data_IF_131936784017
#
_entry.id   IF_131936784017
#
_cell.length_a   1.000
_cell.length_b   1.000
_cell.length_c   1.000
_cell.angle_alpha   90.00
_cell.angle_beta   90.00
_cell.angle_gamma   90.00
#
_symmetry.space_group_name_H-M   'P 1'
#
loop_
_entity.id
_entity.type
_entity.pdbx_description
1 polymer ?
#
# COMPACT_ATOMS: atom_id res chain seq x y z
N UNK A 1 20.60 17.62 -21.01
CA UNK A 1 20.08 18.83 -20.45
C UNK A 1 19.39 18.34 -19.12
N UNK A 2 20.17 18.40 -17.71
CA UNK A 2 19.74 17.89 -16.71
C UNK A 2 18.36 18.20 -16.56
N UNK A 3 17.49 19.30 -16.96
CA UNK A 3 16.19 20.27 -16.50
C UNK A 3 15.22 18.95 -17.21
N UNK A 4 15.91 18.86 -18.54
CA UNK A 4 14.99 18.37 -19.30
C UNK A 4 14.91 16.43 -19.03
N UNK A 5 15.82 15.91 -18.15
CA UNK A 5 15.61 14.46 -17.55
C UNK A 5 14.90 14.76 -16.58
N UNK A 6 15.16 15.42 -15.17
CA UNK A 6 14.55 15.69 -13.95
C UNK A 6 13.20 16.26 -14.72
N UNK A 7 12.53 16.89 -15.44
CA UNK A 7 10.92 16.99 -15.89
C UNK A 7 10.27 15.76 -16.32
N UNK A 8 11.00 15.27 -17.13
CA UNK A 8 10.58 13.78 -17.48
C UNK A 8 10.49 12.58 -16.59
N UNK A 9 11.38 12.37 -15.58
CA UNK A 9 11.29 11.67 -14.09
C UNK A 9 10.09 12.02 -13.61
N UNK A 10 9.96 13.64 -12.88
CA UNK A 10 8.89 14.13 -12.15
C UNK A 10 7.60 13.88 -13.10
N UNK A 11 7.22 13.59 -14.27
CA UNK A 11 6.42 13.28 -14.98
C UNK A 11 5.74 11.95 -14.86
N UNK A 12 7.00 10.96 -14.79
CA UNK A 12 6.52 9.58 -14.47
C UNK A 12 6.32 9.63 -13.06
N UNK A 13 6.49 10.26 -11.95
CA UNK A 13 6.47 9.90 -11.06
C UNK A 13 5.09 10.54 -10.68
N UNK A 14 4.84 11.68 -11.53
CA UNK A 14 3.63 12.06 -10.97
C UNK A 14 2.40 10.96 -11.49
N UNK A 15 2.41 10.90 -12.96
CA UNK A 15 1.63 9.18 -13.47
C UNK A 15 1.63 8.00 -12.53
N UNK A 16 2.66 8.03 -12.07
CA UNK A 16 2.21 6.52 -10.84
C UNK A 16 2.14 7.04 -9.83
N UNK A 17 1.77 7.89 -9.74
CA UNK A 17 1.01 8.09 -8.03
C UNK A 17 -0.73 8.41 -8.63
N UNK A 18 -0.83 8.88 -9.86
CA UNK A 18 -2.35 9.15 -10.68
C UNK A 18 -2.85 7.55 -10.51
N UNK A 19 -2.00 7.00 -11.38
CA UNK A 19 -2.44 5.27 -11.47
C UNK A 19 -2.85 4.65 -9.81
N UNK A 20 -1.39 4.86 -9.03
CA UNK A 20 -1.99 4.42 -7.67
C UNK A 20 -3.43 4.49 -7.42
N UNK A 21 -3.45 5.68 -6.98
CA UNK A 21 -4.65 6.49 -6.59
C UNK A 21 -5.98 5.28 -7.37
N UNK A 22 -5.85 5.76 -8.84
CA UNK A 22 -6.90 5.19 -9.24
C UNK A 22 -7.40 3.48 -9.02
N UNK A 23 -5.92 2.54 -8.98
CA UNK A 23 -6.07 1.31 -8.84
C UNK A 23 -6.59 0.64 -6.99
N UNK A 24 -5.95 1.74 -5.98
CA UNK A 24 -6.72 1.78 -5.04
C UNK A 24 -7.74 2.16 -4.86
N UNK A 25 -8.61 3.00 -5.35
CA UNK A 25 -9.85 2.95 -5.40
C UNK A 25 -11.23 1.86 -6.12
N UNK A 26 -10.32 2.08 -7.37
CA UNK A 26 -10.91 0.52 -7.75
C UNK A 26 -11.27 -0.44 -7.07
N UNK A 27 -9.84 -1.00 -6.53
CA UNK A 27 -9.78 -2.22 -5.87
C UNK A 27 -10.57 -2.25 -4.81
N UNK A 28 -10.86 -0.81 -4.18
CA UNK A 28 -11.87 -0.56 -3.01
C UNK A 28 -13.75 -1.17 -2.98
N UNK A 29 -13.58 -0.89 -4.66
CA UNK A 29 -14.94 -0.91 -5.33
C UNK A 29 -15.12 -2.51 -5.40
N UNK A 30 -14.19 -3.25 -5.97
CA UNK A 30 -14.04 -4.87 -6.56
C UNK A 30 -14.14 -5.76 -4.90
N UNK A 31 -13.76 -5.14 -4.08
CA UNK A 31 -13.24 -6.02 -2.93
C UNK A 31 -14.80 -6.92 -2.47
N UNK A 32 -15.91 -6.71 -2.47
CA UNK A 32 -16.88 -7.68 -2.26
C UNK A 32 -16.96 -8.88 -3.17
N UNK A 33 -17.29 -8.23 -4.67
CA UNK A 33 -17.86 -8.79 -6.07
C UNK A 33 -16.70 -9.32 -6.54
N UNK A 34 -15.40 -8.71 -6.42
CA UNK A 34 -14.26 -9.63 -7.45
C UNK A 34 -13.15 -9.34 -6.28
N UNK A 35 -12.88 -10.30 -4.97
CA UNK A 35 -11.52 -10.00 -4.28
C UNK A 35 -10.47 -10.73 -5.13
N UNK A 36 -10.37 -11.42 -6.15
CA UNK A 36 -9.01 -11.61 -6.51
C UNK A 36 -8.26 -10.53 -7.63
N UNK A 37 -9.17 -9.88 -8.19
CA UNK A 37 -8.87 -8.65 -8.92
C UNK A 37 -8.53 -7.55 -8.25
N UNK A 38 -9.08 -7.00 -6.93
CA UNK A 38 -9.10 -6.26 -5.88
C UNK A 38 -7.71 -6.44 -5.48
N UNK A 39 -7.33 -7.72 -4.87
CA UNK A 39 -6.00 -7.96 -4.14
C UNK A 39 -4.70 -7.61 -5.44
N UNK A 40 -5.02 -8.58 -6.62
CA UNK A 40 -4.29 -7.74 -7.79
C UNK A 40 -3.93 -6.55 -7.86
N UNK A 41 -4.83 -5.42 -7.53
CA UNK A 41 -4.85 -3.75 -7.77
C UNK A 41 -4.10 -3.27 -6.73
N UNK A 42 -4.48 -3.98 -5.42
CA UNK A 42 -3.96 -3.50 -4.27
C UNK A 42 -1.98 -3.85 -4.04
N UNK A 43 -2.47 -5.08 -4.53
CA UNK A 43 -0.51 -5.29 -4.74
C UNK A 43 0.25 -4.33 -5.66
N UNK A 44 -0.38 -4.50 -6.42
CA UNK A 44 -0.15 -3.37 -7.98
C UNK A 44 0.13 -1.84 -7.61
N UNK A 45 -0.87 -1.42 -6.89
CA UNK A 45 -0.91 -0.21 -6.15
C UNK A 45 0.52 -0.40 -5.01
N UNK A 46 0.28 -1.00 -3.83
CA UNK A 46 1.57 -1.19 -2.99
C UNK A 46 2.83 -1.27 -3.75
N UNK A 47 3.28 -1.76 -4.75
CA UNK A 47 4.24 -1.71 -5.20
C UNK A 47 4.51 -0.41 -5.90
N UNK A 48 3.99 0.37 -6.14
CA UNK A 48 4.52 2.15 -6.30
C UNK A 48 4.43 2.82 -4.72
N UNK A 49 3.52 2.76 -3.71
CA UNK A 49 3.54 3.01 -2.38
C UNK A 49 2.68 2.56 -1.92
N UNK A 50 2.65 2.63 -0.02
CA UNK A 50 1.70 2.06 0.53
C UNK A 50 1.92 3.60 1.75
N UNK A 51 0.76 3.38 1.75
CA UNK A 51 0.36 4.86 2.56
C UNK A 51 -0.76 3.94 3.69
N UNK A 52 -0.35 4.31 4.96
CA UNK A 52 -1.27 3.82 6.39
C UNK A 52 -2.39 4.81 6.09
N UNK A 53 -2.59 5.74 6.02
CA UNK A 53 -3.91 6.48 5.89
C UNK A 53 -4.88 5.54 4.94
N UNK A 54 -4.20 5.80 4.28
CA UNK A 54 -5.28 4.71 2.98
C UNK A 54 -5.38 3.28 3.48
N UNK A 55 -4.77 2.60 4.28
CA UNK A 55 -5.26 0.96 4.27
C UNK A 55 -6.03 1.82 5.93
N UNK A 56 -6.38 2.17 6.44
CA UNK A 56 -6.76 2.90 8.09
C UNK A 56 -8.25 2.81 7.10
N UNK A 57 -8.33 3.83 6.09
CA UNK A 57 -9.38 4.04 5.70
C UNK A 57 -10.33 2.93 5.17
N UNK A 58 -9.63 2.11 4.31
CA UNK A 58 -10.06 0.80 4.04
C UNK A 58 -10.63 -0.17 4.86
N UNK A 59 -9.55 -0.47 6.18
CA UNK A 59 -9.88 -1.48 7.17
C UNK A 59 -11.21 -0.65 7.64
N UNK A 60 -11.56 0.81 7.88
CA UNK A 60 -13.17 1.05 8.13
C UNK A 60 -13.93 0.75 6.95
N UNK A 61 -13.93 1.13 6.02
CA UNK A 61 -14.84 1.38 5.14
C UNK A 61 -15.41 -0.19 4.40
N UNK A 62 -14.64 -1.09 4.71
CA UNK A 62 -14.66 -2.29 4.59
C UNK A 62 -14.86 -3.26 5.89
N UNK A 63 -14.90 -2.67 6.88
CA UNK A 63 -15.11 -3.28 8.32
C UNK A 63 -16.04 -4.26 8.08
N UNK A 64 -17.29 -4.30 8.14
CA UNK A 64 -18.22 -5.68 7.99
C UNK A 64 -18.13 -6.53 6.99
N UNK A 65 -17.04 -6.24 6.09
CA UNK A 65 -16.93 -7.00 4.57
C UNK A 65 -15.95 -7.97 5.19
N UNK A 66 -15.06 -7.03 6.41
CA UNK A 66 -13.99 -8.10 6.78
C UNK A 66 -13.58 -8.61 7.65
N UNK A 67 -14.62 -8.17 8.43
CA UNK A 67 -15.13 -9.33 9.98
C UNK A 67 -16.01 -10.75 9.23
N UNK A 68 -16.48 -10.50 8.02
CA UNK A 68 -17.26 -11.42 7.81
C UNK A 68 -16.50 -12.87 6.52
N UNK A 69 -15.32 -11.82 6.53
CA UNK A 69 -14.27 -12.67 5.38
C UNK A 69 -13.06 -12.97 5.77
N UNK A 70 -12.91 -13.42 6.94
CA UNK A 70 -10.69 -13.58 7.89
C UNK A 70 -10.12 -14.13 6.79
N UNK A 71 -10.15 -14.72 5.55
CA UNK A 71 -9.26 -14.93 4.49
C UNK A 71 -8.84 -13.80 3.61
N UNK A 72 -9.91 -13.16 3.29
CA UNK A 72 -9.92 -12.06 2.59
C UNK A 72 -8.64 -11.24 3.27
N UNK A 73 -8.99 -10.81 4.32
CA UNK A 73 -8.47 -10.25 5.48
C UNK A 73 -7.24 -10.65 5.82
N UNK A 74 -6.69 -11.75 5.75
CA UNK A 74 -5.23 -12.00 6.31
C UNK A 74 -4.30 -12.00 4.46
N UNK A 75 -5.17 -12.15 3.53
CA UNK A 75 -4.45 -12.38 2.28
C UNK A 75 -4.31 -10.53 2.08
N UNK A 76 -5.28 -9.06 2.51
CA UNK A 76 -5.16 -8.18 2.54
C UNK A 76 -3.75 -7.82 3.26
N UNK A 77 -3.73 -8.43 4.60
CA UNK A 77 -2.27 -8.38 5.50
C UNK A 77 -1.23 -9.00 5.37
N UNK A 78 -1.36 -9.82 4.26
CA UNK A 78 0.05 -10.35 3.61
C UNK A 78 0.77 -9.48 2.43
N UNK A 79 -0.44 -9.41 1.45
CA UNK A 79 -0.12 -8.24 0.81
C UNK A 79 0.92 -6.68 1.20
N UNK A 80 -0.03 -6.23 1.80
CA UNK A 80 0.54 -4.65 2.43
C UNK A 80 1.58 -5.16 3.60
N UNK A 81 1.79 -6.13 4.30
CA UNK A 81 3.40 -6.01 4.96
C UNK A 81 4.12 -6.51 4.26
N UNK A 82 4.02 -7.05 3.17
CA UNK A 82 5.07 -7.56 2.03
C UNK A 82 5.23 -6.16 1.54
N UNK A 83 4.45 -5.37 0.78
CA UNK A 83 4.52 -4.25 -0.08
C UNK A 83 5.34 -2.89 1.09
N UNK A 84 4.97 -2.79 2.13
CA UNK A 84 5.49 -2.15 3.46
C UNK A 84 6.44 -2.27 3.57
N UNK A 85 7.12 -3.53 3.53
CA UNK A 85 8.74 -4.02 4.24
C UNK A 85 9.56 -3.16 2.78
N UNK A 86 9.31 -3.74 1.45
CA UNK A 86 9.58 -3.10 0.22
C UNK A 86 9.46 -2.25 -0.32
N UNK A 87 8.72 -1.14 0.78
CA UNK A 87 8.87 0.10 0.41
C UNK A 87 10.05 0.70 1.33
N UNK A 88 10.65 0.26 2.30
CA UNK A 88 11.98 1.01 2.45
C UNK A 88 13.54 0.50 2.52
N UNK A 89 13.15 -0.62 1.09
CA UNK A 89 14.51 -1.28 0.09
C UNK A 89 14.36 -0.15 -0.96
N UNK A 90 13.56 1.22 -1.30
CA UNK A 90 13.44 1.56 -2.65
C UNK A 90 14.54 2.74 -2.27
N UNK A 91 15.14 3.70 -3.15
CA UNK A 91 16.51 4.44 -3.30
C UNK A 91 16.07 5.63 -2.11
N UNK A 92 14.67 5.84 -2.62
CA UNK A 92 14.16 7.18 -2.05
C UNK A 92 14.22 7.15 -0.38
N UNK A 93 14.01 6.02 0.18
CA UNK A 93 14.11 5.67 1.80
C UNK A 93 15.03 5.46 2.28
N UNK A 94 16.58 5.12 1.67
CA UNK A 94 17.73 4.83 1.97
C UNK A 94 18.26 5.43 2.75
N UNK A 95 17.89 6.99 2.04
CA UNK A 95 18.45 8.21 2.81
C UNK A 95 17.92 8.89 4.06
N UNK A 96 16.92 8.03 4.10
CA UNK A 96 16.74 8.12 6.04
C UNK A 96 18.24 7.95 6.74
N UNK A 97 18.06 8.50 7.80
CA UNK A 97 19.07 7.65 9.15
C UNK A 97 19.09 5.98 9.10
N UNK A 98 19.32 5.21 9.10
CA UNK A 98 18.93 3.59 9.44
C UNK A 98 18.39 3.73 10.51
N UNK A 99 18.39 3.44 11.88
CA UNK A 99 17.76 3.90 12.97
C UNK A 99 15.76 4.21 12.56
N UNK A 100 15.84 5.46 12.31
CA UNK A 100 14.53 5.93 11.79
C UNK A 100 13.84 5.28 10.84
N UNK A 101 14.78 4.60 9.96
CA UNK A 101 13.86 4.00 8.79
C UNK A 101 13.07 2.77 9.38
N UNK A 102 13.83 1.69 10.18
CA UNK A 102 13.40 0.52 11.34
C UNK A 102 12.24 1.18 11.80
N UNK A 103 12.31 2.86 12.63
CA UNK A 103 11.42 2.68 13.48
C UNK A 103 10.39 3.01 12.78
N UNK A 104 10.37 3.26 11.55
CA UNK A 104 8.79 3.68 10.91
C UNK A 104 8.37 2.33 10.05
N UNK A 105 9.12 1.28 10.02
CA UNK A 105 8.91 0.21 9.36
C UNK A 105 7.76 -0.62 10.70
N UNK A 106 8.68 -0.83 11.77
CA UNK A 106 8.43 -1.29 12.78
C UNK A 106 6.85 -0.74 12.78
N UNK A 107 6.52 0.67 13.33
CA UNK A 107 5.57 1.14 13.08
C UNK A 107 4.60 0.95 12.31
N UNK A 108 4.64 1.06 10.99
CA UNK A 108 3.41 0.66 9.90
C UNK A 108 2.98 -1.01 9.88
N UNK A 109 4.17 -1.49 10.03
CA UNK A 109 4.13 -3.63 10.35
C UNK A 109 3.06 -3.26 11.67
N UNK A 110 3.88 -2.80 12.48
CA UNK A 110 2.66 -2.82 13.81
C UNK A 110 0.73 -2.20 13.24
N UNK A 111 0.65 -1.20 12.74
CA UNK A 111 -0.17 -0.88 12.66
C UNK A 111 -1.16 -1.69 11.40
N UNK A 112 -0.64 -2.37 10.12
CA UNK A 112 -1.04 -3.23 9.54
C UNK A 112 -1.49 -4.00 10.19
N UNK A 113 -0.75 -4.55 11.38
CA UNK A 113 -1.28 -5.90 11.98
C UNK A 113 -2.73 -5.53 12.79
N UNK A 114 -2.35 -4.16 13.77
CA UNK A 114 -3.87 -4.16 13.97
C UNK A 114 -4.76 -4.13 13.38
N UNK A 115 -4.69 -3.00 11.69
CA UNK A 115 -5.80 -2.79 11.02
C UNK A 115 -6.67 -4.21 9.87
N UNK A 116 -5.31 -5.27 9.90
CA UNK A 116 -5.84 -6.58 9.38
C UNK A 116 -5.22 -6.92 10.74
N UNK A 117 -6.19 -7.82 11.68
CA UNK A 117 -5.62 -8.98 12.87
C UNK A 117 -5.61 -10.23 11.84
N UNK A 118 -5.15 -10.58 12.27
CA UNK A 118 -5.49 -12.65 12.33
C UNK A 118 -6.66 -12.96 13.09
N UNK A 119 -7.49 -13.65 12.14
CA UNK A 119 -8.73 -14.23 12.85
C UNK A 119 -8.65 -15.15 13.99
#
# INVERSE_FOLDING_TARGET
>A
GAYREKARLMRKLAQEELWRRKAFREAMELLATRPEEALRLLDQAGAVDVYIPELERLAEEQRELLARRPELRARLREVFLRRWSEKFTKPRYERLPERMRHARERWGEKRIKELFPEG
#
